data_IF_328742218875
#
_entry.id   IF_328742218875
#
_cell.length_a   1.000
_cell.length_b   1.000
_cell.length_c   1.000
_cell.angle_alpha   90.00
_cell.angle_beta   90.00
_cell.angle_gamma   90.00
#
_symmetry.space_group_name_H-M   'P 1'
#
loop_
_entity.id
_entity.type
_entity.pdbx_description
1 polymer ?
#
# COMPACT_ATOMS: atom_id res chain seq x y z
N UNK A 1 -66.97 31.16 -21.73
CA UNK A 1 -65.78 32.02 -22.83
C UNK A 1 -64.70 31.76 -22.40
N UNK A 2 -63.94 30.81 -22.70
CA UNK A 2 -62.54 30.34 -22.96
C UNK A 2 -61.45 30.64 -21.84
N UNK A 3 -60.80 29.68 -21.52
CA UNK A 3 -60.18 29.59 -20.71
C UNK A 3 -58.35 30.40 -20.84
N UNK A 4 -57.52 30.07 -19.51
CA UNK A 4 -55.86 30.34 -19.88
C UNK A 4 -55.72 29.83 -18.57
N UNK A 5 -55.04 29.33 -18.73
CA UNK A 5 -53.96 27.72 -18.26
C UNK A 5 -52.87 29.04 -17.32
N UNK A 6 -52.32 28.67 -16.25
CA UNK A 6 -50.74 28.49 -16.14
C UNK A 6 -50.57 26.87 -14.94
N UNK A 7 -50.91 25.79 -16.03
CA UNK A 7 -49.56 24.77 -15.05
C UNK A 7 -48.30 25.51 -15.03
N UNK A 8 -47.13 25.44 -13.80
CA UNK A 8 -46.38 25.76 -14.51
C UNK A 8 -45.62 24.47 -14.91
N UNK A 9 -44.74 24.13 -15.33
CA UNK A 9 -44.00 22.88 -15.68
C UNK A 9 -43.19 22.30 -14.71
N UNK A 10 -43.74 21.32 -14.09
CA UNK A 10 -42.61 20.48 -13.05
C UNK A 10 -41.64 20.13 -13.88
N UNK A 11 -40.31 20.53 -13.50
CA UNK A 11 -38.92 20.35 -13.89
C UNK A 11 -38.68 19.09 -13.85
N UNK A 12 -38.64 18.21 -15.34
CA UNK A 12 -38.06 17.09 -15.15
C UNK A 12 -36.53 17.16 -15.36
N UNK A 13 -36.10 16.79 -13.70
CA UNK A 13 -35.01 16.30 -13.54
C UNK A 13 -34.43 15.27 -14.73
N UNK A 14 -33.19 15.82 -15.13
CA UNK A 14 -32.54 15.66 -16.74
C UNK A 14 -31.85 14.16 -15.94
N UNK A 15 -32.40 13.21 -16.66
CA UNK A 15 -31.21 11.97 -15.70
C UNK A 15 -30.14 12.29 -16.23
N UNK A 16 -29.29 11.91 -15.24
CA UNK A 16 -27.83 12.46 -14.93
C UNK A 16 -27.55 11.30 -16.78
N UNK A 17 -26.11 11.90 -17.48
CA UNK A 17 -25.42 11.11 -18.21
C UNK A 17 -24.68 9.91 -17.17
N UNK A 18 -24.98 8.23 -17.65
CA UNK A 18 -24.79 7.62 -17.11
C UNK A 18 -23.34 7.27 -17.63
N UNK A 19 -22.60 7.63 -16.73
CA UNK A 19 -21.20 7.22 -17.37
C UNK A 19 -20.40 6.40 -17.66
N UNK A 20 -19.98 6.62 -19.07
CA UNK A 20 -19.44 5.35 -19.37
C UNK A 20 -19.11 4.39 -18.64
N UNK A 21 -19.79 2.74 -18.62
CA UNK A 21 -18.95 1.90 -17.89
C UNK A 21 -17.58 1.87 -18.08
N UNK A 22 -16.83 1.63 -17.31
CA UNK A 22 -14.96 2.03 -17.58
C UNK A 22 -14.70 0.54 -18.29
N UNK A 23 -14.15 1.09 -19.38
CA UNK A 23 -13.65 0.44 -20.40
C UNK A 23 -12.63 -0.62 -19.37
N UNK A 24 -12.91 -2.12 -19.07
CA UNK A 24 -12.25 -3.02 -18.31
C UNK A 24 -10.51 -2.76 -19.31
N UNK A 25 -9.45 -1.92 -18.39
CA UNK A 25 -7.89 -2.14 -18.62
C UNK A 25 -7.85 -3.09 -18.99
N UNK A 26 -6.91 -3.31 -20.46
CA UNK A 26 -6.53 -4.95 -20.63
C UNK A 26 -6.04 -5.88 -19.91
N UNK A 27 -6.44 -7.01 -19.96
CA UNK A 27 -5.91 -8.51 -18.92
C UNK A 27 -3.91 -8.03 -18.82
N UNK A 28 -3.52 -8.15 -19.64
CA UNK A 28 -2.01 -8.56 -20.14
C UNK A 28 -2.03 -6.71 -21.02
N UNK A 29 -1.06 -6.04 -20.71
CA UNK A 29 -0.25 -5.27 -21.43
C UNK A 29 1.40 -4.98 -21.22
N UNK A 30 1.73 -4.74 -22.28
CA UNK A 30 3.27 -4.42 -22.70
C UNK A 30 3.41 -3.01 -23.42
N UNK A 31 4.32 -2.65 -23.04
CA UNK A 31 4.46 -0.89 -23.28
C UNK A 31 6.09 -0.39 -23.11
N UNK A 32 6.37 -0.22 -24.25
CA UNK A 32 7.87 0.74 -24.08
C UNK A 32 8.17 1.88 -25.04
N UNK A 33 8.14 3.04 -24.22
CA UNK A 33 8.33 3.87 -24.95
C UNK A 33 9.69 4.98 -24.42
N UNK A 34 10.31 5.63 -25.06
CA UNK A 34 11.13 7.10 -25.08
C UNK A 34 10.31 8.44 -25.61
N UNK A 35 9.49 8.61 -25.82
CA UNK A 35 8.45 9.97 -26.30
C UNK A 35 7.49 9.89 -24.88
N UNK A 36 8.09 11.21 -24.09
CA UNK A 36 6.92 11.36 -23.33
C UNK A 36 5.27 11.50 -23.20
N UNK A 37 5.39 12.52 -24.47
CA UNK A 37 3.69 12.71 -24.94
C UNK A 37 2.78 11.34 -25.19
N UNK A 38 3.70 9.96 -25.96
CA UNK A 38 3.25 8.90 -26.18
C UNK A 38 2.93 7.93 -24.70
N UNK A 39 3.68 8.28 -23.69
CA UNK A 39 3.70 7.55 -22.48
C UNK A 39 2.49 8.20 -21.67
N UNK A 40 2.45 9.73 -21.50
CA UNK A 40 1.16 10.58 -21.04
C UNK A 40 -0.18 10.02 -21.70
N UNK A 41 -0.42 9.97 -22.89
CA UNK A 41 -1.37 9.60 -23.51
C UNK A 41 -1.86 7.92 -23.18
N UNK A 42 -0.52 7.21 -23.07
CA UNK A 42 -0.90 5.66 -22.35
C UNK A 42 -1.55 5.50 -21.18
N UNK A 43 -0.70 6.42 -20.29
CA UNK A 43 -1.30 6.17 -19.25
C UNK A 43 -2.54 6.62 -18.49
N UNK A 44 -2.82 7.98 -18.96
CA UNK A 44 -4.22 8.09 -19.21
C UNK A 44 -5.69 7.50 -19.65
N UNK A 45 -5.18 6.56 -20.98
CA UNK A 45 -5.93 5.82 -21.41
C UNK A 45 -6.11 4.28 -20.58
N UNK A 46 -5.10 4.20 -20.13
CA UNK A 46 -4.95 2.97 -19.34
C UNK A 46 -5.38 2.53 -17.84
N UNK A 47 -4.86 3.46 -16.84
CA UNK A 47 -5.10 3.91 -15.38
C UNK A 47 -5.88 4.74 -15.10
N UNK A 48 -5.67 5.92 -15.36
CA UNK A 48 -6.51 7.17 -15.02
C UNK A 48 -5.73 8.34 -15.56
N UNK A 49 -6.62 9.41 -15.27
CA UNK A 49 -6.05 10.95 -15.60
C UNK A 49 -4.97 10.79 -15.07
N UNK A 50 -3.99 11.01 -15.42
CA UNK A 50 -2.60 11.14 -14.96
C UNK A 50 -1.81 12.47 -15.91
N UNK A 51 -1.20 13.39 -15.18
CA UNK A 51 -0.07 14.34 -16.00
C UNK A 51 1.12 14.20 -15.79
N UNK A 52 2.23 13.74 -17.04
CA UNK A 52 3.49 13.83 -16.58
C UNK A 52 4.10 15.23 -16.94
N UNK A 53 5.25 15.11 -16.23
CA UNK A 53 5.96 16.25 -15.90
C UNK A 53 7.55 15.66 -16.25
N UNK A 54 8.25 15.65 -17.27
CA UNK A 54 9.76 14.61 -17.28
C UNK A 54 10.77 15.91 -17.38
N UNK A 55 11.64 15.83 -16.95
CA UNK A 55 13.12 16.77 -16.79
C UNK A 55 13.99 15.54 -17.50
N UNK A 56 14.86 15.83 -18.91
CA UNK A 56 16.09 14.88 -18.86
C UNK A 56 15.80 14.76 -20.28
N UNK A 57 17.34 14.46 -20.63
CA UNK A 57 17.64 14.05 -22.16
C UNK A 57 17.16 12.72 -22.33
N UNK A 58 16.76 11.70 -21.91
CA UNK A 58 17.11 10.37 -21.83
C UNK A 58 15.89 9.75 -21.23
N UNK A 59 13.93 9.99 -21.75
CA UNK A 59 13.12 9.26 -20.99
C UNK A 59 13.03 8.13 -21.74
N UNK A 60 12.63 7.02 -20.86
CA UNK A 60 12.19 5.78 -21.37
C UNK A 60 11.36 5.46 -20.09
N UNK A 61 10.30 4.72 -20.43
CA UNK A 61 8.37 4.37 -20.07
C UNK A 61 8.63 2.94 -20.07
N UNK A 62 8.97 1.50 -19.61
CA UNK A 62 8.45 0.70 -19.35
C UNK A 62 7.38 0.19 -18.79
N UNK A 63 5.88 -0.63 -18.95
CA UNK A 63 4.83 -0.73 -18.19
C UNK A 63 4.84 -2.22 -18.61
N UNK A 64 4.47 -3.31 -17.77
CA UNK A 64 3.74 -4.73 -17.96
C UNK A 64 2.84 -4.65 -16.81
N UNK A 65 1.40 -4.73 -17.57
CA UNK A 65 0.56 -5.91 -16.07
C UNK A 65 0.52 -7.49 -17.35
N UNK A 66 -0.07 -8.12 -15.77
CA UNK A 66 -0.22 -8.93 -15.95
C UNK A 66 -1.53 -8.76 -15.12
N UNK A 67 -2.68 -9.85 -15.44
CA UNK A 67 -3.80 -10.25 -14.61
C UNK A 67 -4.29 -11.78 -14.12
N UNK A 68 -4.49 -11.88 -12.46
CA UNK A 68 -5.01 -12.86 -12.50
C UNK A 68 -6.54 -12.59 -11.54
N UNK A 69 -7.11 -13.16 -12.70
CA UNK A 69 -8.86 -12.76 -12.37
C UNK A 69 -8.78 -11.22 -12.16
N UNK A 70 -9.14 -11.06 -10.71
CA UNK A 70 -9.37 -9.20 -10.81
C UNK A 70 -7.92 -8.75 -10.06
N UNK A 71 -7.13 -9.56 -9.77
CA UNK A 71 -5.76 -9.41 -9.47
C UNK A 71 -5.06 -8.70 -10.79
N UNK A 72 -4.36 -7.43 -10.30
CA UNK A 72 -3.29 -6.97 -11.34
C UNK A 72 -1.80 -6.45 -10.51
N UNK A 73 -1.19 -7.14 -11.25
CA UNK A 73 0.30 -6.47 -10.93
C UNK A 73 0.91 -6.42 -12.28
N UNK A 74 1.28 -5.05 -12.05
CA UNK A 74 2.05 -4.26 -13.06
C UNK A 74 3.17 -3.83 -12.18
N UNK A 75 4.14 -3.81 -13.35
CA UNK A 75 5.36 -4.08 -13.52
C UNK A 75 6.09 -2.23 -14.15
N UNK A 76 6.98 -1.49 -13.27
CA UNK A 76 6.71 -0.13 -13.99
C UNK A 76 8.22 0.29 -13.84
N UNK A 77 8.51 0.96 -14.92
CA UNK A 77 10.13 1.14 -14.91
C UNK A 77 10.27 2.56 -15.77
N UNK A 78 10.71 3.81 -14.90
CA UNK A 78 10.90 5.31 -15.72
C UNK A 78 11.86 5.81 -15.29
N UNK A 79 12.95 5.98 -16.65
CA UNK A 79 14.21 6.66 -16.47
C UNK A 79 14.48 7.85 -15.90
N UNK A 80 13.02 8.53 -15.95
CA UNK A 80 13.22 10.05 -15.80
C UNK A 80 12.27 10.45 -14.11
N UNK A 81 12.33 11.95 -14.00
CA UNK A 81 11.29 12.39 -13.07
C UNK A 81 10.28 12.41 -13.78
N UNK A 82 8.68 11.96 -13.04
CA UNK A 82 7.30 11.56 -13.39
C UNK A 82 6.39 12.25 -12.04
N UNK A 83 5.79 13.68 -12.59
CA UNK A 83 4.59 13.70 -11.77
C UNK A 83 3.75 12.89 -11.76
N UNK A 84 2.41 12.47 -10.80
CA UNK A 84 1.40 12.57 -11.47
C UNK A 84 -0.06 13.18 -10.39
N UNK A 85 -1.12 12.87 -10.76
CA UNK A 85 -2.38 13.20 -9.98
C UNK A 85 -3.46 12.23 -10.90
N UNK A 86 -3.86 11.28 -9.83
CA UNK A 86 -4.60 9.32 -10.08
C UNK A 86 -5.95 10.56 -9.24
N UNK A 87 -7.33 10.23 -10.23
CA UNK A 87 -8.13 9.72 -9.69
C UNK A 87 -8.39 8.56 -8.89
N UNK A 88 -9.54 8.54 -7.96
CA UNK A 88 -10.29 7.72 -6.86
C UNK A 88 -10.29 6.25 -8.15
N UNK A 89 -9.16 5.14 -7.79
CA UNK A 89 -9.09 4.03 -8.67
C UNK A 89 -10.22 2.83 -8.26
N UNK A 90 -10.54 3.26 -6.78
CA UNK A 90 -11.61 2.14 -6.55
C UNK A 90 -10.85 0.89 -5.85
N UNK A 91 -9.71 0.57 -5.98
CA UNK A 91 -9.29 -0.62 -6.16
C UNK A 91 -7.89 -0.57 -4.52
N UNK A 92 -7.69 -1.38 -3.91
CA UNK A 92 -6.40 -0.98 -3.10
C UNK A 92 -4.76 -1.34 -4.15
N UNK A 93 -3.98 -0.31 -3.56
CA UNK A 93 -2.79 -0.36 -4.62
C UNK A 93 -1.61 -0.92 -3.66
N UNK A 94 -1.09 -1.53 -3.31
CA UNK A 94 0.12 -1.73 -2.75
C UNK A 94 1.56 -1.29 -3.69
N UNK A 95 2.40 -0.85 -3.41
CA UNK A 95 3.40 -0.20 -4.00
C UNK A 95 4.80 -1.09 -3.70
N UNK A 96 5.60 -1.59 -4.23
CA UNK A 96 6.65 -1.95 -4.06
C UNK A 96 7.67 -1.41 -4.93
N UNK A 97 8.50 -0.48 -4.03
CA UNK A 97 9.66 -0.12 -5.18
C UNK A 97 11.02 -1.18 -5.12
N UNK A 98 11.53 -1.44 -6.45
CA UNK A 98 12.44 -1.91 -6.57
C UNK A 98 13.91 -1.27 -7.04
N UNK A 99 13.86 0.15 -7.40
CA UNK A 99 15.12 0.78 -7.40
C UNK A 99 14.25 2.17 -7.46
N UNK A 100 15.09 3.77 -7.22
CA UNK A 100 14.87 4.61 -7.28
C UNK A 100 13.72 5.36 -6.07
N UNK A 101 12.79 6.07 -6.00
CA UNK A 101 12.38 6.18 -4.73
C UNK A 101 10.31 6.94 -5.61
N UNK A 102 9.91 6.84 -4.74
CA UNK A 102 8.16 7.97 -5.02
C UNK A 102 7.83 8.64 -3.97
N UNK A 103 7.67 9.83 -4.58
CA UNK A 103 7.18 10.72 -2.96
C UNK A 103 5.64 11.10 -3.14
N UNK A 104 5.13 9.89 -2.02
CA UNK A 104 3.25 10.40 -2.89
C UNK A 104 2.63 11.42 -1.60
N UNK A 105 1.81 12.46 -2.30
CA UNK A 105 0.93 13.17 -1.23
C UNK A 105 -0.29 12.73 -1.10
N UNK A 106 -0.31 12.41 -0.05
CA UNK A 106 -1.54 12.12 0.87
C UNK A 106 -2.67 13.51 1.35
N UNK A 107 -3.31 13.16 1.11
CA UNK A 107 -4.72 14.68 1.69
C UNK A 107 -4.60 14.50 2.89
N UNK A 108 -3.89 15.56 3.41
CA UNK A 108 -3.94 15.91 4.90
C UNK A 108 -2.57 15.63 5.50
N UNK A 109 -1.78 14.60 5.03
CA UNK A 109 -0.90 14.22 5.51
C UNK A 109 0.77 15.21 5.24
N UNK A 110 1.64 14.73 5.59
CA UNK A 110 3.09 14.94 5.37
C UNK A 110 3.27 14.26 4.21
N UNK A 111 4.15 14.85 2.89
CA UNK A 111 4.49 14.00 1.91
C UNK A 111 5.58 12.19 2.48
N UNK A 112 5.10 11.56 1.41
CA UNK A 112 5.90 10.15 2.16
C UNK A 112 6.73 9.53 1.14
N UNK A 113 7.93 9.18 1.49
CA UNK A 113 9.02 8.95 0.41
C UNK A 113 8.79 7.51 0.46
N UNK A 114 8.96 6.66 -0.23
CA UNK A 114 8.87 5.29 -0.80
C UNK A 114 10.27 4.84 -0.96
N UNK A 115 11.49 4.56 -0.47
CA UNK A 115 13.11 4.00 -0.98
C UNK A 115 12.72 2.80 -1.54
N UNK A 116 13.83 2.26 -2.57
CA UNK A 116 13.89 0.95 -2.68
C UNK A 116 14.23 -0.17 -1.82
N UNK A 117 13.00 -1.23 -2.07
CA UNK A 117 13.16 -2.16 -1.21
C UNK A 117 11.98 -2.20 0.03
N UNK A 118 11.20 -0.85 -0.43
CA UNK A 118 9.69 -1.00 0.28
C UNK A 118 8.57 -1.27 0.09
N UNK A 119 7.37 -1.52 0.60
CA UNK A 119 5.91 -2.18 0.25
C UNK A 119 5.11 -0.70 1.53
N UNK A 120 4.55 -0.43 0.21
CA UNK A 120 3.67 0.52 0.80
C UNK A 120 2.00 0.70 0.25
N UNK A 121 0.67 1.31 0.94
CA UNK A 121 -0.79 1.39 -0.10
C UNK A 121 -0.40 2.72 -0.35
N UNK A 122 -0.68 2.76 -1.75
CA UNK A 122 -0.89 3.92 -2.46
C UNK A 122 -2.39 4.39 -2.22
N UNK A 123 -2.53 4.97 -0.45
CA UNK A 123 -3.86 6.01 -0.41
C UNK A 123 -5.16 4.89 -0.40
N UNK A 124 -6.02 5.56 0.22
CA UNK A 124 -7.35 4.85 0.45
C UNK A 124 -8.07 4.66 -1.21
N UNK A 125 -8.89 3.93 -1.16
CA UNK A 125 -9.23 3.24 -2.89
C UNK A 125 -9.94 4.32 -3.41
N UNK A 126 -10.93 5.19 -2.55
CA UNK A 126 -11.95 5.77 -2.61
C UNK A 126 -11.51 7.86 -2.96
N UNK A 127 -10.25 7.94 -2.53
CA UNK A 127 -9.22 9.22 -2.54
C UNK A 127 -8.65 9.01 -3.73
N UNK A 128 -8.60 10.39 -3.95
CA UNK A 128 -7.44 10.78 -5.27
C UNK A 128 -6.30 10.32 -4.56
N UNK A 129 -4.89 10.40 -5.35
CA UNK A 129 -3.64 10.57 -4.65
C UNK A 129 -2.66 11.21 -6.29
N UNK A 130 -2.03 11.76 -5.30
CA UNK A 130 -1.00 12.16 -6.17
C UNK A 130 0.62 11.71 -5.92
N UNK A 131 1.57 12.20 -6.75
CA UNK A 131 3.36 12.38 -6.15
C UNK A 131 4.10 12.16 -7.47
N UNK A 132 5.42 12.15 -7.00
CA UNK A 132 6.28 12.29 -8.33
C UNK A 132 6.88 10.83 -8.35
N UNK A 133 7.32 9.80 -9.33
CA UNK A 133 8.32 9.21 -9.56
C UNK A 133 9.67 9.47 -9.63
N UNK A 134 10.54 9.44 -8.87
CA UNK A 134 11.67 9.81 -9.09
C UNK A 134 12.79 8.63 -9.53
N UNK A 135 13.32 8.50 -11.25
CA UNK A 135 13.76 7.57 -12.18
C UNK A 135 13.74 6.07 -11.23
N UNK A 136 12.36 5.68 -10.83
CA UNK A 136 12.08 4.57 -10.42
C UNK A 136 11.47 3.81 -11.42
N UNK A 137 12.05 2.06 -10.82
CA UNK A 137 11.18 1.04 -11.09
C UNK A 137 10.84 0.51 -9.54
N UNK A 138 9.62 -0.01 -10.03
CA UNK A 138 8.42 -0.39 -9.03
C UNK A 138 7.08 -1.40 -9.64
N UNK A 139 6.79 -2.13 -8.59
CA UNK A 139 5.41 -2.53 -9.01
C UNK A 139 3.93 -1.93 -8.14
N UNK A 140 3.35 -2.31 -9.09
CA UNK A 140 1.64 -1.84 -8.53
C UNK A 140 1.32 -2.99 -8.09
N UNK A 141 0.23 -3.78 -7.18
CA UNK A 141 -0.49 -4.91 -7.28
C UNK A 141 -1.64 -4.44 -6.72
N UNK A 142 -2.67 -4.28 -7.62
CA UNK A 142 -4.03 -3.55 -7.44
C UNK A 142 -5.36 -4.95 -7.24
N UNK A 143 -5.82 -5.02 -6.20
CA UNK A 143 -7.00 -5.60 -6.03
C UNK A 143 -8.66 -5.15 -4.75
N UNK A 144 -9.62 -5.73 -5.59
CA UNK A 144 -10.49 -5.30 -5.21
C UNK A 144 -11.06 -5.39 -3.59
N UNK A 145 -11.18 -3.83 -2.91
CA UNK A 145 -11.24 -3.83 -1.65
C UNK A 145 -12.46 -4.76 -0.84
N UNK A 146 -13.39 -5.55 -1.82
CA UNK A 146 -14.45 -6.43 -1.00
C UNK A 146 -14.03 -7.27 -1.03
N UNK A 147 -12.59 -7.96 -1.37
CA UNK A 147 -11.67 -9.22 -0.84
C UNK A 147 -11.06 -9.98 0.40
N UNK A 148 -11.08 -8.03 1.33
CA UNK A 148 -10.58 -7.77 2.22
C UNK A 148 -12.05 -8.38 3.37
N UNK A 149 -13.06 -7.82 2.96
CA UNK A 149 -14.54 -8.18 3.68
C UNK A 149 -14.61 -9.62 3.89
N UNK A 150 -14.11 -10.29 2.62
CA UNK A 150 -14.18 -11.93 2.30
C UNK A 150 -13.99 -12.63 3.51
N UNK A 151 -12.76 -11.82 3.71
CA UNK A 151 -11.36 -12.73 4.39
C UNK A 151 -11.28 -12.83 6.05
N UNK A 152 -11.93 -11.37 6.14
CA UNK A 152 -11.95 -10.76 7.35
C UNK A 152 -13.32 -11.43 8.10
N UNK A 153 -12.78 -12.33 9.83
CA UNK A 153 -13.79 -12.51 10.59
C UNK A 153 -15.16 -11.49 11.05
N UNK A 154 -16.24 -12.38 10.19
CA UNK A 154 -17.39 -10.82 10.44
C UNK A 154 -17.67 -11.41 12.35
N UNK A 155 -18.00 -10.33 12.58
CA UNK A 155 -18.99 -10.01 14.12
C UNK A 155 -20.56 -10.21 13.75
N UNK A 156 -21.17 -11.14 14.06
CA UNK A 156 -22.74 -11.50 13.59
C UNK A 156 -23.63 -10.34 13.93
N UNK A 157 -23.34 -9.63 14.35
CA UNK A 157 -24.06 -8.39 15.35
C UNK A 157 -23.95 -6.84 15.18
N UNK A 158 -23.26 -6.38 14.27
CA UNK A 158 -23.29 -5.07 14.05
C UNK A 158 -23.12 -4.68 12.57
N UNK A 159 -23.90 -3.40 11.98
CA UNK A 159 -24.49 -2.83 10.37
C UNK A 159 -23.09 -2.81 10.00
N UNK A 160 -22.50 -4.09 8.95
CA UNK A 160 -21.26 -4.13 8.25
C UNK A 160 -20.32 -3.14 7.87
N UNK A 161 -19.44 -2.18 8.64
CA UNK A 161 -18.70 -1.65 8.29
C UNK A 161 -17.62 -1.82 7.53
N UNK A 162 -17.87 -1.69 6.12
CA UNK A 162 -16.66 -2.52 5.14
C UNK A 162 -15.12 -2.42 5.83
N UNK A 163 -14.09 -3.58 5.80
CA UNK A 163 -13.03 -3.41 6.55
C UNK A 163 -12.06 -2.75 5.59
N UNK A 164 -11.34 -2.07 6.05
CA UNK A 164 -10.42 -0.68 5.41
C UNK A 164 -8.73 -0.98 6.06
N UNK A 165 -7.54 -0.70 5.45
CA UNK A 165 -6.76 -0.10 5.74
C UNK A 165 -6.03 1.02 6.28
N UNK A 166 -6.15 1.03 7.81
CA UNK A 166 -5.92 2.50 8.18
C UNK A 166 -4.40 3.07 8.10
N UNK A 167 -3.60 2.65 7.54
CA UNK A 167 -2.23 2.71 7.69
C UNK A 167 -1.60 2.55 6.09
N UNK A 168 -0.49 3.24 5.72
CA UNK A 168 -0.38 3.12 4.43
C UNK A 168 1.46 2.09 4.60
N UNK A 169 1.62 1.93 5.86
CA UNK A 169 2.87 0.50 5.77
C UNK A 169 2.62 -0.03 6.85
N UNK A 170 3.39 -1.18 6.62
CA UNK A 170 3.34 -2.62 6.83
C UNK A 170 3.31 -2.12 8.66
N UNK A 171 2.99 -3.27 9.30
CA UNK A 171 3.13 -3.03 10.81
C UNK A 171 4.58 -3.00 11.29
N UNK A 172 5.03 -4.40 10.67
CA UNK A 172 6.58 -4.65 10.77
C UNK A 172 7.39 -4.80 9.09
N UNK A 173 8.72 -4.93 9.21
CA UNK A 173 9.49 -5.20 8.14
C UNK A 173 9.35 -6.68 8.00
N UNK A 174 8.90 -7.57 8.98
CA UNK A 174 8.93 -8.88 8.59
C UNK A 174 7.64 -9.07 7.88
N UNK A 175 6.31 -8.59 8.60
CA UNK A 175 5.56 -8.77 7.66
C UNK A 175 5.59 -8.07 6.34
N UNK A 176 5.76 -6.91 6.09
CA UNK A 176 6.26 -6.14 4.73
C UNK A 176 6.52 -7.23 3.79
N UNK A 177 8.10 -8.25 4.26
CA UNK A 177 8.64 -9.20 3.62
C UNK A 177 7.83 -10.37 3.04
N UNK A 178 6.96 -10.85 4.33
CA UNK A 178 6.30 -12.17 3.64
C UNK A 178 5.29 -11.59 2.52
N UNK A 179 4.56 -10.66 2.56
CA UNK A 179 4.05 -10.24 1.84
C UNK A 179 4.21 -9.94 0.26
N UNK A 180 5.34 -9.47 0.55
CA UNK A 180 6.26 -9.32 -0.40
C UNK A 180 7.16 -10.48 -1.44
N UNK A 181 7.10 -11.59 -0.31
CA UNK A 181 7.06 -12.90 -1.09
C UNK A 181 6.00 -13.61 -1.74
N UNK A 182 5.15 -13.43 -0.87
CA UNK A 182 3.64 -14.00 -1.83
C UNK A 182 3.21 -13.32 -3.04
N UNK A 183 3.55 -12.08 -3.20
CA UNK A 183 3.05 -11.04 -4.46
C UNK A 183 4.44 -11.81 -5.42
N UNK A 184 5.83 -11.98 -5.25
CA UNK A 184 7.01 -12.72 -5.65
C UNK A 184 6.11 -14.30 -6.26
N UNK A 185 5.96 -14.93 -5.68
CA UNK A 185 5.51 -16.55 -5.86
C UNK A 185 3.99 -16.51 -6.77
N UNK A 186 2.87 -15.47 -6.54
CA UNK A 186 1.99 -15.34 -7.74
C UNK A 186 2.54 -14.65 -8.98
N UNK A 187 3.18 -14.00 -9.27
CA UNK A 187 4.15 -13.42 -9.97
C UNK A 187 4.81 -14.68 -10.76
N UNK A 188 5.76 -15.22 -10.37
CA UNK A 188 6.78 -15.77 -10.97
C UNK A 188 6.63 -17.63 -10.99
N UNK A 189 5.53 -18.05 -10.23
CA UNK A 189 4.75 -19.51 -10.16
C UNK A 189 3.32 -19.02 -11.13
N UNK A 190 2.64 -18.61 -10.65
CA UNK A 190 1.39 -18.25 -10.77
C UNK A 190 0.97 -17.88 -12.02
N UNK A 191 1.13 -16.80 -12.33
CA UNK A 191 1.05 -15.49 -13.62
C UNK A 191 1.73 -16.48 -14.64
N UNK A 192 3.28 -17.16 -14.71
CA UNK A 192 3.87 -17.44 -15.53
C UNK A 192 3.40 -18.80 -15.65
N UNK A 193 2.76 -19.47 -15.34
CA UNK A 193 1.93 -21.13 -15.58
C UNK A 193 0.40 -20.81 -16.14
N UNK A 194 0.25 -21.57 -17.39
CA UNK A 194 -0.82 -20.64 -18.16
C UNK A 194 -1.72 -21.22 -17.87
N UNK A 195 -1.87 -23.15 -17.02
CA UNK A 195 -2.72 -23.86 -16.65
C UNK A 195 -3.14 -23.17 -15.15
N UNK A 196 -2.21 -23.04 -14.34
CA UNK A 196 -2.73 -22.31 -13.11
C UNK A 196 -3.44 -20.98 -13.15
N UNK A 197 -2.47 -19.75 -13.93
CA UNK A 197 -3.41 -18.79 -14.51
C UNK A 197 -4.78 -19.08 -15.15
N UNK A 198 -4.80 -19.91 -15.30
CA UNK A 198 -6.33 -20.24 -15.80
C UNK A 198 -7.54 -20.60 -15.38
N UNK A 199 -6.94 -21.47 -14.39
CA UNK A 199 -7.97 -22.33 -12.84
C UNK A 199 -8.53 -21.62 -12.38
N UNK A 200 -10.12 -21.50 -12.28
CA UNK A 200 -10.98 -20.55 -11.53
C UNK A 200 -10.32 -20.51 -9.68
N UNK A 201 -10.16 -21.86 -9.27
CA UNK A 201 -10.11 -22.43 -7.75
C UNK A 201 -8.53 -21.95 -7.42
N UNK A 202 -7.78 -21.50 -8.71
CA UNK A 202 -6.23 -21.18 -8.15
C UNK A 202 -6.16 -19.58 -8.09
N UNK A 203 -7.09 -19.06 -9.05
CA UNK A 203 -7.01 -17.26 -9.13
C UNK A 203 -7.61 -17.17 -7.73
N UNK A 204 -9.25 -17.82 -7.39
CA UNK A 204 -9.77 -17.23 -6.23
C UNK A 204 -8.87 -17.52 -5.07
N UNK A 205 -8.12 -18.79 -4.92
CA UNK A 205 -7.36 -18.92 -3.61
C UNK A 205 -6.59 -18.28 -3.95
N UNK A 206 -5.33 -17.85 -4.57
CA UNK A 206 -4.54 -16.67 -5.03
C UNK A 206 -5.04 -15.42 -4.44
N UNK A 207 -6.01 -15.01 -4.98
CA UNK A 207 -6.52 -13.48 -4.19
C UNK A 207 -7.05 -13.76 -3.00
N UNK A 208 -7.78 -14.77 -2.84
CA UNK A 208 -7.93 -14.86 -0.98
C UNK A 208 -6.84 -14.75 -0.08
N UNK A 209 -5.37 -15.00 -0.66
CA UNK A 209 -4.42 -15.57 0.10
C UNK A 209 -3.94 -14.47 0.07
N UNK A 210 -3.99 -13.50 -1.52
CA UNK A 210 -3.12 -11.81 -1.02
C UNK A 210 -4.01 -10.83 0.23
N UNK A 211 -5.02 -11.16 0.33
CA UNK A 211 -6.07 -10.09 1.06
C UNK A 211 -5.90 -10.55 2.61
N UNK A 212 -5.84 -11.92 3.29
CA UNK A 212 -4.98 -11.92 4.24
C UNK A 212 -3.83 -11.48 5.00
N UNK A 213 -2.79 -11.97 3.27
CA UNK A 213 -1.57 -11.43 3.40
C UNK A 213 -1.11 -9.83 4.31
N UNK A 214 -2.29 -9.54 3.32
CA UNK A 214 -2.19 -7.58 3.17
C UNK A 214 -3.04 -7.42 4.65
N UNK A 215 -3.92 -8.29 5.19
CA UNK A 215 -4.71 -7.73 6.75
C UNK A 215 -3.20 -8.25 8.05
N UNK A 216 -2.31 -9.38 7.72
CA UNK A 216 -1.35 -9.50 8.75
C UNK A 216 -0.27 -8.82 7.96
N UNK A 217 -0.50 -8.26 7.40
CA UNK A 217 0.63 -7.02 7.01
C UNK A 217 0.59 -5.44 7.29
N UNK A 218 -0.72 -5.14 7.20
CA UNK A 218 -1.40 -3.32 6.72
C UNK A 218 -1.98 -3.73 8.33
N UNK A 219 -2.08 -2.26 9.29
CA UNK A 219 -3.02 -1.90 9.87
C UNK A 219 -4.51 -1.92 9.55
N UNK A 220 -5.33 -2.29 10.01
CA UNK A 220 -6.57 -2.49 9.64
C UNK A 220 -7.71 -2.30 10.40
N UNK A 221 -9.49 -1.74 10.31
CA UNK A 221 -10.36 -1.94 10.99
C UNK A 221 -10.71 -3.17 11.44
N UNK A 222 -10.64 -4.30 10.88
CA UNK A 222 -11.14 -5.88 10.73
C UNK A 222 -10.87 -6.14 12.43
N UNK A 223 -11.77 -6.19 13.24
CA UNK A 223 -11.93 -6.50 14.76
C UNK A 223 -11.21 -8.25 14.54
N UNK A 224 -10.14 -8.44 14.74
CA UNK A 224 -9.48 -9.72 15.56
C UNK A 224 -9.79 -10.16 16.70
N UNK A 225 -10.43 -10.87 16.66
CA UNK A 225 -10.91 -11.84 18.00
C UNK A 225 -9.04 -11.68 18.40
N UNK A 226 -9.17 -11.57 19.86
CA UNK A 226 -7.74 -11.72 20.39
C UNK A 226 -7.28 -12.76 20.16
N UNK A 227 -6.04 -13.04 19.95
CA UNK A 227 -5.22 -14.29 19.40
C UNK A 227 -4.72 -14.66 21.27
N UNK A 228 -4.24 -15.67 21.31
CA UNK A 228 -4.26 -16.24 22.29
C UNK A 228 -2.72 -15.47 22.82
N UNK A 229 -1.72 -15.07 21.73
CA UNK A 229 -0.99 -14.11 22.22
C UNK A 229 -0.91 -12.79 22.92
N UNK A 230 -1.99 -12.38 22.22
CA UNK A 230 -2.14 -10.37 22.65
C UNK A 230 -3.31 -10.76 23.94
N UNK A 231 -3.23 -12.05 24.47
CA UNK A 231 -3.92 -12.35 26.25
C UNK A 231 -2.82 -12.18 26.65
N UNK A 232 -1.83 -12.53 26.05
CA UNK A 232 -0.33 -12.68 27.23
C UNK A 232 0.62 -11.44 27.32
N UNK A 233 0.28 -10.85 26.72
CA UNK A 233 1.06 -9.34 26.62
C UNK A 233 0.00 -8.38 27.63
N UNK A 234 -1.18 -8.62 27.34
CA UNK A 234 -2.13 -8.26 27.64
C UNK A 234 -2.15 -8.35 30.11
N UNK A 235 -1.68 -9.05 30.28
CA UNK A 235 -1.43 -10.02 31.06
C UNK A 235 -0.58 -10.18 31.98
N UNK A 236 0.54 -8.75 31.96
CA UNK A 236 1.91 -8.10 32.90
C UNK A 236 1.39 -8.06 33.96
N UNK A 237 1.37 -8.81 35.12
CA UNK A 237 1.65 -8.75 36.01
C UNK A 237 2.47 -7.53 36.57
N UNK A 238 1.67 -6.10 36.67
CA UNK A 238 2.54 -5.08 37.52
C UNK A 238 3.52 -6.01 38.72
N UNK A 239 4.38 -6.72 38.73
CA UNK A 239 5.34 -6.59 39.82
C UNK A 239 5.71 -5.16 40.50
N UNK A 240 5.44 -5.51 41.49
CA UNK A 240 5.73 -4.50 42.93
C UNK A 240 6.79 -4.66 42.98
N UNK A 241 7.77 -3.04 42.80
CA UNK A 241 8.85 -2.59 43.23
C UNK A 241 9.60 -2.92 44.08
N UNK A 242 10.10 -3.73 45.06
CA UNK A 242 10.94 -3.84 46.06
C UNK A 242 11.96 -2.77 45.74
N UNK A 243 12.03 -2.07 47.05
CA UNK A 243 13.20 -1.54 46.95
C UNK A 243 14.43 -1.91 47.51
N UNK A 244 15.69 -2.38 46.97
CA UNK A 244 16.75 -3.00 47.30
C UNK A 244 17.40 -2.18 48.26
N UNK A 245 17.91 -2.40 49.55
CA UNK A 245 18.90 -1.96 50.79
C UNK A 245 20.05 -2.85 50.04
N UNK A 246 21.29 -2.26 49.47
CA UNK A 246 22.65 -2.21 49.35
C UNK A 246 23.23 -2.28 50.95
N UNK A 247 23.65 -3.76 51.50
CA UNK A 247 24.36 -3.20 52.85
C UNK A 247 25.81 -4.26 51.91
N UNK A 248 26.93 -3.58 51.62
CA UNK A 248 28.40 -4.17 51.63
C UNK A 248 29.27 -3.51 52.47
N UNK A 249 29.41 -3.90 54.04
CA UNK A 249 30.86 -3.30 54.27
C UNK A 249 31.64 -3.89 53.20
N UNK A 250 32.92 -3.13 53.09
CA UNK A 250 34.15 -3.27 52.80
C UNK A 250 35.53 -3.36 54.29
N UNK A 251 35.86 -4.11 53.93
CA UNK A 251 36.59 -4.57 54.69
C UNK A 251 38.68 -3.82 54.76
N UNK A 252 39.30 -3.16 55.49
CA UNK A 252 40.37 -2.33 55.97
C UNK A 252 41.47 -3.57 55.02
N UNK A 253 42.13 -3.42 54.19
CA UNK A 253 43.81 -4.02 53.95
C UNK A 253 44.82 -2.81 53.92
N UNK A 254 45.77 -2.74 54.56
CA UNK A 254 46.56 -1.47 54.56
C UNK A 254 48.03 -2.17 54.03
N UNK A 255 48.57 -1.45 53.12
CA UNK A 255 50.18 -1.26 52.74
C UNK A 255 50.65 -0.02 52.31
N UNK A 256 51.25 0.60 52.88
CA UNK A 256 52.26 2.14 52.61
C UNK A 256 53.33 1.34 51.40
N UNK A 257 54.11 1.76 50.76
CA UNK A 257 55.48 3.16 51.00
C UNK A 257 55.38 3.85 49.45
N UNK A 258 55.75 4.93 49.62
CA UNK A 258 57.10 5.85 49.68
C UNK A 258 57.57 5.22 48.01
N UNK A 259 57.92 6.99 47.56
CA UNK A 259 58.14 8.36 47.49
C UNK A 259 58.25 8.86 46.29
N UNK A 260 57.97 10.17 46.07
CA UNK A 260 58.23 11.23 44.48
C UNK A 260 60.01 11.25 44.44
N UNK A 261 60.21 12.35 43.45
CA UNK A 261 59.53 13.64 43.06
C UNK A 261 59.77 13.49 41.38
N UNK A 262 60.04 15.17 40.68
CA UNK A 262 58.85 15.73 39.89
C UNK A 262 59.39 16.19 38.46
N UNK A 263 58.48 17.34 38.31
CA UNK A 263 58.92 18.49 37.25
C UNK A 263 59.19 18.07 35.70
N UNK A 264 58.52 18.72 34.66
CA UNK A 264 57.96 19.67 34.38
C UNK A 264 57.13 20.44 33.45
N UNK A 265 56.51 21.11 32.92
CA UNK A 265 55.88 21.59 32.01
C UNK A 265 55.01 20.95 31.14
#
# INVERSE_FOLDING_TARGET
>A
MRDLDVDGPAARSRPRPREPARESAPRELDFDSSDLAETEDFLVRTYTKMRISGEGRMCRARIQRRCLGSLSIDELSFSYDMGYDANPLGKILLCRVRRGRIEENFIGEPQHVLAAGELAMIGPPELPHSGRVRHAGYQLIGFDPALLDRVAPNAPDRAHEPVRLTGHRPVSVAAGNRLTALIDYLRDHILADPSAASAPLVIDTAAAHLAVATLNAFPHSALLDPTPTDRRDSAQPVLLRRPWRSSRKTLTKTSRWRTSPPTST
#
